data_IF_974411106639
#
_entry.id   IF_974411106639
#
_cell.length_a   1.000
_cell.length_b   1.000
_cell.length_c   1.000
_cell.angle_alpha   90.00
_cell.angle_beta   90.00
_cell.angle_gamma   90.00
#
_symmetry.space_group_name_H-M   'P 1'
#
loop_
_entity.id
_entity.type
_entity.pdbx_description
1 polymer ?
#
# COMPACT_ATOMS: atom_id res chain seq x y z
N UNK A 1 -33.64 9.43 5.52
CA UNK A 1 -32.61 9.39 4.19
C UNK A 1 -31.14 10.25 4.03
N UNK A 2 -31.45 11.28 4.94
CA UNK A 2 -30.55 12.08 4.87
C UNK A 2 -29.60 11.29 5.78
N UNK A 3 -29.54 11.14 7.09
CA UNK A 3 -28.38 10.70 8.16
C UNK A 3 -27.91 9.63 7.59
N UNK A 4 -28.38 8.40 6.19
CA UNK A 4 -27.91 7.05 6.00
C UNK A 4 -26.98 8.01 5.53
N UNK A 5 -27.26 8.62 4.23
CA UNK A 5 -26.65 9.31 3.77
C UNK A 5 -25.15 9.92 4.23
N UNK A 6 -24.78 10.75 4.94
CA UNK A 6 -23.95 11.18 5.78
C UNK A 6 -23.19 10.35 6.64
N UNK A 7 -23.72 9.42 7.19
CA UNK A 7 -23.08 8.04 8.05
C UNK A 7 -22.05 7.10 6.58
N UNK A 8 -22.68 7.20 5.54
CA UNK A 8 -21.95 6.42 4.66
C UNK A 8 -20.84 7.36 3.74
N UNK A 9 -20.45 8.93 3.87
CA UNK A 9 -19.91 9.06 3.53
C UNK A 9 -18.64 9.23 4.50
N UNK A 10 -19.29 9.49 5.78
CA UNK A 10 -18.18 9.78 7.17
C UNK A 10 -17.54 8.48 7.03
N UNK A 11 -17.95 7.00 6.83
CA UNK A 11 -17.35 5.71 6.44
C UNK A 11 -16.35 5.95 5.71
N UNK A 12 -16.96 6.22 4.27
CA UNK A 12 -16.19 6.26 3.24
C UNK A 12 -15.03 7.22 3.46
N UNK A 13 -14.90 8.09 4.73
CA UNK A 13 -13.97 9.10 4.18
C UNK A 13 -13.00 8.65 5.80
N UNK A 14 -13.34 7.61 6.50
CA UNK A 14 -12.45 6.80 7.17
C UNK A 14 -11.88 6.21 6.50
N UNK A 15 -12.39 4.96 6.38
CA UNK A 15 -11.77 4.05 4.99
C UNK A 15 -10.89 4.53 4.04
N UNK A 16 -10.73 5.77 3.60
CA UNK A 16 -10.02 6.29 2.51
C UNK A 16 -8.86 6.92 3.36
N UNK A 17 -8.95 7.52 4.46
CA UNK A 17 -7.73 8.06 5.27
C UNK A 17 -6.51 6.93 5.92
N UNK A 18 -7.72 5.92 5.95
CA UNK A 18 -6.80 4.70 7.06
C UNK A 18 -5.82 3.94 5.20
N UNK A 19 -6.12 3.80 4.08
CA UNK A 19 -5.85 3.42 2.82
C UNK A 19 -4.70 4.90 2.07
N UNK A 20 -4.79 5.85 2.46
CA UNK A 20 -3.89 6.98 2.82
C UNK A 20 -3.00 6.81 3.19
N UNK A 21 -3.16 6.44 5.02
CA UNK A 21 -1.89 6.10 6.07
C UNK A 21 -1.00 5.07 5.48
N UNK A 22 -1.63 4.11 5.57
CA UNK A 22 -1.39 3.26 4.92
C UNK A 22 -0.49 2.81 3.83
N UNK A 23 -0.45 3.53 2.47
CA UNK A 23 0.14 3.58 1.16
C UNK A 23 1.11 4.48 1.94
N UNK A 24 1.12 5.88 2.39
CA UNK A 24 2.26 6.97 2.73
C UNK A 24 3.07 5.85 3.52
N UNK A 25 2.88 5.26 4.37
CA UNK A 25 3.85 4.36 5.44
C UNK A 25 4.78 3.27 4.54
N UNK A 26 4.39 2.59 3.54
CA UNK A 26 5.09 1.88 2.55
C UNK A 26 5.71 2.61 1.64
N UNK A 27 5.14 3.57 1.13
CA UNK A 27 5.75 4.70 0.20
C UNK A 27 7.00 5.02 0.81
N UNK A 28 7.01 5.43 2.09
CA UNK A 28 8.10 5.53 3.20
C UNK A 28 9.36 4.53 2.97
N UNK A 29 8.36 3.64 3.54
CA UNK A 29 9.65 2.25 3.78
C UNK A 29 10.66 1.99 2.24
N UNK A 30 9.68 1.70 0.96
CA UNK A 30 10.58 1.58 0.12
C UNK A 30 11.11 2.96 -0.62
N UNK A 31 10.61 4.16 -0.45
CA UNK A 31 11.73 5.21 -0.97
C UNK A 31 13.50 4.92 0.33
N UNK A 32 13.30 4.85 1.47
CA UNK A 32 14.13 4.52 2.00
C UNK A 32 15.20 2.97 2.03
N UNK A 33 14.24 2.06 1.86
CA UNK A 33 15.15 0.69 1.07
C UNK A 33 15.69 1.19 -0.04
N UNK A 34 15.47 2.36 -1.01
CA UNK A 34 15.73 2.99 -2.18
C UNK A 34 17.88 3.34 -1.63
N UNK A 35 17.01 4.31 -1.00
CA UNK A 35 18.33 4.81 -0.64
C UNK A 35 19.69 4.23 0.22
N UNK A 36 19.30 3.27 0.99
CA UNK A 36 20.02 2.49 1.86
C UNK A 36 20.88 1.67 1.16
N UNK A 37 19.97 1.30 -0.39
CA UNK A 37 20.74 0.09 -0.96
C UNK A 37 21.43 1.28 -1.90
N UNK A 38 21.38 2.44 -2.17
CA UNK A 38 22.36 3.73 -2.95
C UNK A 38 23.56 3.80 -2.41
N UNK A 39 23.27 4.11 -0.56
CA UNK A 39 24.36 4.23 0.37
C UNK A 39 24.99 2.81 0.59
N UNK A 40 24.84 1.59 -0.09
CA UNK A 40 25.48 0.27 0.29
C UNK A 40 25.39 -0.23 1.58
N UNK A 41 24.42 -0.36 2.38
CA UNK A 41 23.90 -0.67 3.72
C UNK A 41 23.97 -1.65 3.46
N UNK A 42 23.95 -3.01 4.51
CA UNK A 42 24.06 -4.14 4.72
C UNK A 42 22.72 -4.76 4.41
N UNK A 43 22.33 -4.48 4.43
CA UNK A 43 20.72 -5.23 4.45
C UNK A 43 19.59 -3.67 4.41
N UNK A 44 19.50 -3.20 2.83
CA UNK A 44 18.63 -2.28 2.73
C UNK A 44 17.54 -2.59 2.75
N UNK A 45 16.83 -3.97 2.93
CA UNK A 45 15.07 -4.16 2.73
C UNK A 45 14.91 -4.39 3.86
N UNK A 46 15.55 -4.25 5.22
CA UNK A 46 15.21 -3.95 6.14
C UNK A 46 14.00 -2.65 6.63
N UNK A 47 13.79 -1.94 6.08
CA UNK A 47 12.78 -1.01 5.83
C UNK A 47 11.54 -1.58 5.44
N UNK A 48 11.63 -2.01 4.37
CA UNK A 48 10.49 -2.79 3.50
C UNK A 48 9.74 -3.94 4.44
N UNK A 49 10.81 -4.76 4.81
CA UNK A 49 10.40 -5.64 5.13
C UNK A 49 9.84 -5.89 7.01
N UNK A 50 9.76 -4.64 7.70
CA UNK A 50 9.66 -4.18 8.68
C UNK A 50 7.91 -3.37 8.67
N UNK A 51 7.92 -2.83 7.76
CA UNK A 51 6.56 -2.25 7.36
C UNK A 51 5.77 -3.47 6.84
N UNK A 52 6.24 -4.58 5.84
CA UNK A 52 5.49 -5.47 5.33
C UNK A 52 5.31 -5.95 6.80
N UNK A 53 6.30 -7.04 7.65
CA UNK A 53 5.45 -7.15 8.99
C UNK A 53 4.79 -6.79 9.53
N UNK A 54 4.71 -5.62 9.81
CA UNK A 54 3.69 -4.74 10.33
C UNK A 54 2.21 -4.42 10.21
N UNK A 55 1.96 -5.18 8.98
CA UNK A 55 0.76 -5.05 8.09
C UNK A 55 0.36 -6.41 7.74
N UNK A 56 1.02 -7.37 8.21
CA UNK A 56 1.10 -8.93 7.93
C UNK A 56 1.02 -9.43 6.29
N UNK A 57 1.93 -8.47 5.65
CA UNK A 57 1.74 -8.68 4.28
C UNK A 57 3.44 -9.05 4.08
N UNK A 58 4.28 -9.83 4.69
CA UNK A 58 5.31 -10.61 4.32
C UNK A 58 4.97 -11.70 3.38
N UNK A 59 5.48 -11.85 2.46
CA UNK A 59 5.41 -13.31 1.23
C UNK A 59 5.90 -14.37 1.79
N UNK A 60 4.97 -15.21 1.91
CA UNK A 60 5.44 -16.64 2.14
C UNK A 60 6.72 -17.27 2.14
N UNK A 61 7.09 -18.10 2.90
CA UNK A 61 8.50 -18.62 2.58
C UNK A 61 8.44 -19.37 1.22
N UNK A 62 9.49 -19.39 0.21
CA UNK A 62 9.76 -19.49 -0.81
C UNK A 62 8.95 -19.26 -1.99
N UNK A 63 8.02 -18.04 -1.61
CA UNK A 63 7.57 -17.45 -2.87
C UNK A 63 8.16 -16.84 -3.85
N UNK A 64 7.75 -16.71 -5.14
CA UNK A 64 8.68 -16.31 -6.10
C UNK A 64 8.26 -15.24 -6.58
N UNK A 65 9.42 -14.64 -6.89
CA UNK A 65 8.55 -12.95 -6.87
C UNK A 65 8.01 -12.53 -8.38
N UNK A 66 8.23 -13.22 -8.68
CA UNK A 66 7.13 -13.20 -10.53
C UNK A 66 6.20 -13.61 -10.30
N UNK A 67 5.87 -14.70 -9.97
CA UNK A 67 4.67 -15.12 -9.23
C UNK A 67 3.42 -14.09 -8.34
N UNK A 68 4.70 -13.20 -7.29
CA UNK A 68 4.08 -11.63 -6.26
C UNK A 68 3.46 -10.55 -7.68
N UNK A 69 4.67 -10.72 -8.12
CA UNK A 69 4.42 -9.49 -9.11
C UNK A 69 2.82 -10.00 -10.05
N UNK A 70 2.55 -10.75 -10.27
CA UNK A 70 1.40 -11.36 -11.37
C UNK A 70 0.21 -10.71 -10.75
N UNK A 71 0.08 -11.51 -9.23
CA UNK A 71 -0.50 -11.66 -8.57
C UNK A 71 -1.20 -9.97 -8.24
N UNK A 72 -0.15 -8.73 -8.50
CA UNK A 72 -0.66 -7.55 -8.19
C UNK A 72 -1.72 -7.06 -8.93
N UNK A 73 -2.57 -7.45 -9.68
CA UNK A 73 -3.92 -7.17 -10.70
C UNK A 73 -4.32 -6.44 -9.12
N UNK A 74 -4.49 -4.76 -9.43
CA UNK A 74 -5.45 -4.39 -9.38
C UNK A 74 -7.06 -4.76 -9.40
N UNK A 75 -7.61 -5.07 -8.20
CA UNK A 75 -9.05 -5.59 -8.62
C UNK A 75 -9.28 -4.20 -9.15
N UNK A 76 -10.24 -4.69 -10.41
CA UNK A 76 -11.15 -3.65 -11.72
C UNK A 76 -11.91 -2.95 -10.19
N UNK A 77 -11.41 -2.23 -9.62
CA UNK A 77 -12.26 -0.47 -9.44
C UNK A 77 -12.44 -0.03 -10.65
N UNK A 78 -13.93 -0.21 -11.44
CA UNK A 78 -14.93 0.53 -12.15
C UNK A 78 -13.72 1.41 -12.44
N UNK A 79 -13.45 2.20 -13.92
CA UNK A 79 -12.27 2.72 -14.16
C UNK A 79 -12.66 4.09 -13.88
N UNK A 80 -12.07 4.60 -12.29
CA UNK A 80 -12.59 5.91 -12.24
C UNK A 80 -10.87 6.52 -13.16
N UNK A 81 -11.17 6.88 -13.96
CA UNK A 81 -9.93 7.46 -14.58
C UNK A 81 -9.14 8.87 -13.99
N UNK A 82 -7.87 8.81 -14.09
CA UNK A 82 -7.50 9.53 -13.30
C UNK A 82 -7.41 11.13 -13.50
N UNK A 83 -8.33 11.54 -14.93
CA UNK A 83 -9.12 12.64 -15.27
C UNK A 83 -10.35 12.72 -14.16
N UNK A 84 -11.06 12.14 -13.71
CA UNK A 84 -12.58 12.10 -12.93
C UNK A 84 -11.84 12.56 -11.56
N UNK A 85 -10.65 12.36 -10.86
CA UNK A 85 -10.14 12.62 -9.76
C UNK A 85 -9.16 13.93 -9.01
N UNK A 86 -9.38 14.54 -10.14
CA UNK A 86 -8.39 15.98 -10.29
C UNK A 86 -9.27 17.60 -10.50
#
# INVERSE_FOLDING_TARGET
MTIALTSQNAKVGEDLALIIAEYVELLAAARATVAAAALGEVDPLVHVRHALAAHGQLPPAGARPVVLLAQCAVPALPALSRAEVA
#
